data_IF_665754497991
#
_entry.id   IF_665754497991
#
_cell.length_a   1.000
_cell.length_b   1.000
_cell.length_c   1.000
_cell.angle_alpha   90.00
_cell.angle_beta   90.00
_cell.angle_gamma   90.00
#
_symmetry.space_group_name_H-M   'P 1'
#
loop_
_entity.id
_entity.type
_entity.pdbx_description
1 polymer ?
#
# COMPACT_ATOMS: atom_id res chain seq x y z
N UNK A 1 44.62 23.53 -4.86
CA UNK A 1 44.82 22.16 -6.07
C UNK A 1 43.43 21.59 -6.26
N UNK A 2 43.22 22.04 -7.38
CA UNK A 2 41.48 21.46 -7.86
C UNK A 2 41.59 19.74 -8.47
N UNK A 3 41.15 18.95 -8.12
CA UNK A 3 40.58 17.42 -8.68
C UNK A 3 39.07 17.58 -8.90
N UNK A 4 38.29 17.92 -9.57
CA UNK A 4 38.02 17.32 -10.62
C UNK A 4 37.53 15.80 -10.71
N UNK A 5 36.05 16.54 -10.86
CA UNK A 5 34.53 15.72 -11.40
C UNK A 5 34.62 14.97 -12.55
N UNK A 6 34.73 13.58 -12.42
CA UNK A 6 34.15 12.49 -13.25
C UNK A 6 32.48 12.86 -13.66
N UNK A 7 32.45 13.39 -14.92
CA UNK A 7 31.21 13.19 -15.66
C UNK A 7 31.84 12.48 -16.70
N UNK A 8 30.80 10.78 -16.55
CA UNK A 8 31.18 10.16 -18.15
C UNK A 8 30.10 9.71 -18.69
N UNK A 9 29.96 10.79 -19.83
CA UNK A 9 28.80 11.16 -21.16
C UNK A 9 29.09 9.94 -21.80
N UNK A 10 28.77 8.77 -22.47
CA UNK A 10 29.14 8.58 -23.44
C UNK A 10 28.32 7.51 -24.14
N UNK A 11 27.33 7.72 -24.92
CA UNK A 11 26.99 6.77 -26.09
C UNK A 11 27.35 7.46 -27.27
N UNK A 12 27.99 6.73 -28.58
CA UNK A 12 28.01 7.43 -29.75
C UNK A 12 27.26 6.40 -30.31
N UNK A 13 26.47 6.75 -31.75
CA UNK A 13 26.68 6.07 -32.71
C UNK A 13 26.11 7.02 -34.19
N UNK A 14 27.14 6.48 -35.07
CA UNK A 14 27.65 7.24 -36.34
C UNK A 14 26.99 6.42 -37.39
N UNK A 15 26.29 6.87 -38.24
CA UNK A 15 26.25 6.32 -39.80
C UNK A 15 25.60 7.37 -40.74
N UNK A 16 26.35 7.76 -41.90
CA UNK A 16 25.78 7.96 -43.26
C UNK A 16 24.42 8.47 -43.57
N UNK A 17 24.64 10.36 -44.05
CA UNK A 17 25.14 10.86 -44.70
C UNK A 17 23.84 10.79 -46.04
N UNK A 18 22.86 11.64 -46.16
CA UNK A 18 22.20 12.22 -47.24
C UNK A 18 21.82 13.47 -47.47
N UNK A 19 22.39 14.57 -48.53
CA UNK A 19 22.71 15.98 -48.50
C UNK A 19 21.11 16.62 -49.13
N UNK A 20 20.46 17.35 -48.61
CA UNK A 20 19.78 18.38 -48.67
C UNK A 20 18.61 18.57 -48.03
N UNK A 21 18.79 19.76 -47.13
CA UNK A 21 17.85 21.24 -46.82
C UNK A 21 18.27 21.81 -45.87
N UNK A 22 18.70 22.69 -45.44
CA UNK A 22 19.19 24.12 -44.93
C UNK A 22 17.45 24.70 -44.80
N UNK A 23 16.79 23.72 -43.61
CA UNK A 23 15.90 24.17 -42.93
C UNK A 23 16.60 24.39 -41.06
N UNK A 24 16.36 25.44 -41.22
CA UNK A 24 16.82 25.86 -39.67
C UNK A 24 15.63 25.14 -38.75
N UNK A 25 16.05 23.51 -38.49
CA UNK A 25 15.41 22.83 -37.66
C UNK A 25 15.85 23.38 -36.45
N UNK A 26 15.37 24.07 -35.50
CA UNK A 26 15.87 24.33 -34.36
C UNK A 26 15.26 23.12 -33.52
N UNK A 27 15.89 22.75 -32.75
CA UNK A 27 15.58 21.57 -31.49
C UNK A 27 14.24 21.94 -30.79
N UNK A 28 13.43 21.24 -30.99
CA UNK A 28 12.30 21.37 -30.27
C UNK A 28 12.67 21.92 -28.29
N UNK A 29 12.14 22.58 -27.84
CA UNK A 29 12.27 22.78 -26.57
C UNK A 29 11.33 22.79 -25.54
N UNK A 30 11.28 22.04 -24.58
CA UNK A 30 10.24 21.64 -23.40
C UNK A 30 9.02 23.49 -23.65
N UNK A 31 7.96 22.95 -23.66
CA UNK A 31 7.44 24.39 -23.48
C UNK A 31 6.34 24.23 -21.74
N UNK A 32 6.17 22.91 -21.52
CA UNK A 32 5.82 22.78 -20.41
C UNK A 32 5.90 21.35 -19.93
N UNK A 33 5.56 21.01 -18.50
CA UNK A 33 5.49 19.86 -17.99
C UNK A 33 4.24 19.08 -17.38
N UNK A 34 3.83 18.55 -17.58
CA UNK A 34 2.61 18.06 -17.16
C UNK A 34 2.45 16.92 -15.65
N UNK A 35 1.89 16.85 -14.88
CA UNK A 35 1.65 15.55 -14.20
C UNK A 35 0.37 15.20 -15.04
N UNK A 36 0.29 13.92 -15.59
CA UNK A 36 -0.33 13.18 -16.24
C UNK A 36 -1.32 11.78 -14.76
N UNK A 37 -0.57 11.01 -13.98
CA UNK A 37 -1.20 10.45 -13.46
C UNK A 37 -0.29 11.18 -11.82
N UNK A 38 -1.50 10.50 -10.90
CA UNK A 38 -0.28 10.55 -9.24
C UNK A 38 0.28 9.04 -9.16
N UNK A 39 0.64 9.05 -7.68
CA UNK A 39 1.11 7.65 -7.87
C UNK A 39 -0.24 6.81 -7.12
N UNK A 40 -0.12 5.05 -7.26
CA UNK A 40 -1.04 4.29 -7.38
C UNK A 40 -1.42 3.90 -5.99
N UNK A 41 -0.65 4.29 -4.97
CA UNK A 41 -0.26 4.28 -3.52
C UNK A 41 -0.90 5.52 -2.77
N UNK A 42 -2.23 5.39 -2.04
CA UNK A 42 -2.77 6.51 -1.53
C UNK A 42 -2.77 6.79 -0.40
N UNK A 43 -2.77 5.53 0.23
CA UNK A 43 -2.59 5.45 2.09
C UNK A 43 -0.95 4.75 2.35
N UNK A 44 -1.03 5.05 3.53
CA UNK A 44 0.25 4.38 4.18
C UNK A 44 0.25 4.21 5.36
N UNK A 45 1.37 3.51 6.28
CA UNK A 45 1.01 3.67 7.35
C UNK A 45 2.53 4.26 7.86
N UNK A 46 2.41 4.58 9.00
CA UNK A 46 3.62 5.61 9.84
C UNK A 46 5.14 4.98 9.29
N UNK A 47 6.02 5.98 9.18
CA UNK A 47 7.11 5.20 8.89
C UNK A 47 7.29 4.25 7.27
N UNK A 48 6.20 4.15 6.75
CA UNK A 48 6.61 4.01 5.77
C UNK A 48 6.95 4.84 4.46
N UNK A 49 7.92 4.85 3.36
CA UNK A 49 7.75 5.44 2.83
C UNK A 49 7.17 5.62 1.09
N UNK A 50 7.02 6.93 1.17
CA UNK A 50 6.46 6.86 -0.53
C UNK A 50 6.53 6.13 -1.94
N UNK A 51 5.65 5.35 -2.56
CA UNK A 51 6.07 4.61 -3.78
C UNK A 51 5.65 5.29 -4.60
N UNK A 52 6.61 5.51 -5.70
CA UNK A 52 6.41 6.65 -6.86
C UNK A 52 5.45 5.58 -8.08
N UNK A 53 5.74 4.64 -7.77
CA UNK A 53 4.95 3.32 -9.08
C UNK A 53 3.32 4.59 -9.56
N UNK A 54 3.28 4.06 -10.49
CA UNK A 54 1.65 4.74 -11.14
C UNK A 54 2.27 6.11 -11.77
N UNK A 55 3.04 7.28 -11.22
CA UNK A 55 3.04 8.46 -11.08
C UNK A 55 3.70 8.68 -12.65
N UNK A 56 3.18 9.47 -13.29
CA UNK A 56 3.88 10.06 -14.70
C UNK A 56 3.42 11.66 -15.14
N UNK A 57 5.03 11.88 -15.29
CA UNK A 57 5.19 13.29 -15.76
C UNK A 57 5.44 13.19 -16.93
N UNK A 58 4.98 14.29 -17.69
CA UNK A 58 5.13 14.27 -19.53
C UNK A 58 6.05 15.88 -19.85
N UNK A 59 6.71 16.22 -20.29
CA UNK A 59 7.24 16.96 -21.09
C UNK A 59 6.53 17.76 -22.34
N UNK A 60 6.37 18.21 -22.61
CA UNK A 60 5.50 18.72 -23.53
C UNK A 60 6.34 19.71 -24.74
N UNK A 61 6.68 19.33 -25.53
CA UNK A 61 7.65 20.25 -26.82
C UNK A 61 7.13 21.27 -27.52
N UNK A 62 7.68 22.19 -27.91
CA UNK A 62 7.09 23.30 -29.02
C UNK A 62 6.42 22.86 -30.37
N UNK A 63 7.65 21.32 -30.81
CA UNK A 63 6.68 21.24 -31.78
C UNK A 63 5.87 19.71 -31.59
N UNK A 64 4.99 19.48 -30.75
CA UNK A 64 3.81 19.06 -30.07
C UNK A 64 4.29 17.26 -29.72
N UNK A 65 5.60 17.32 -29.77
CA UNK A 65 5.99 15.87 -29.03
C UNK A 65 5.81 16.01 -27.69
N UNK A 66 5.98 14.38 -27.25
CA UNK A 66 5.87 14.14 -25.96
C UNK A 66 6.99 13.40 -25.46
N UNK A 67 7.53 13.25 -24.07
CA UNK A 67 8.35 12.42 -23.20
C UNK A 67 8.08 12.64 -21.91
N UNK A 68 8.04 10.93 -21.50
CA UNK A 68 7.85 10.58 -20.21
C UNK A 68 9.18 11.38 -19.37
N UNK A 69 8.97 11.57 -18.28
CA UNK A 69 10.26 12.12 -17.22
C UNK A 69 10.16 11.16 -16.06
N UNK A 70 11.51 10.46 -16.10
CA UNK A 70 11.67 9.31 -14.72
C UNK A 70 12.91 10.13 -13.92
N UNK A 71 13.39 11.27 -13.92
CA UNK A 71 14.52 11.51 -12.93
C UNK A 71 13.94 12.82 -12.26
N UNK A 72 12.62 13.20 -11.88
CA UNK A 72 11.76 13.89 -10.88
C UNK A 72 12.87 13.25 -9.35
N UNK A 73 12.39 14.45 -8.64
CA UNK A 73 12.63 14.27 -7.56
C UNK A 73 11.21 14.43 -6.17
N UNK A 74 11.29 13.99 -5.06
CA UNK A 74 10.36 14.29 -4.26
C UNK A 74 10.93 14.55 -2.79
N UNK A 75 9.24 15.08 -2.00
CA UNK A 75 9.38 15.06 -0.37
C UNK A 75 8.57 14.87 -0.38
N UNK A 76 8.31 14.21 0.72
CA UNK A 76 9.40 13.89 1.73
C UNK A 76 9.92 12.65 1.36
N UNK A 77 11.87 12.83 1.54
CA UNK A 77 12.11 11.30 0.93
C UNK A 77 12.65 10.69 2.01
N UNK A 78 11.77 9.74 2.57
CA UNK A 78 12.07 9.07 3.48
C UNK A 78 10.95 8.69 4.43
N UNK A 79 10.60 8.01 5.65
CA UNK A 79 9.53 7.80 6.63
C UNK A 79 8.86 8.80 6.34
N UNK A 80 7.58 8.14 6.16
CA UNK A 80 6.50 9.58 6.10
C UNK A 80 6.09 9.61 7.99
N UNK A 81 5.32 10.61 8.12
CA UNK A 81 4.70 11.10 9.32
C UNK A 81 3.02 10.97 9.43
N UNK A 82 2.60 11.07 9.99
CA UNK A 82 1.25 11.59 10.79
C UNK A 82 0.80 12.93 9.82
N UNK A 83 1.83 13.65 9.45
CA UNK A 83 1.42 15.26 9.30
C UNK A 83 1.75 15.72 7.93
N UNK A 84 2.21 14.07 7.13
CA UNK A 84 2.43 13.75 5.96
C UNK A 84 0.86 13.80 4.92
N UNK A 85 0.60 14.92 4.80
CA UNK A 85 -0.88 14.80 3.96
C UNK A 85 -0.62 14.95 2.25
N UNK A 86 0.49 15.06 2.10
CA UNK A 86 1.08 15.66 0.60
C UNK A 86 2.41 15.08 0.51
N UNK A 87 3.03 14.42 -0.92
CA UNK A 87 4.40 14.30 -1.38
C UNK A 87 4.34 15.31 -2.73
N UNK A 88 5.19 16.24 -2.56
CA UNK A 88 5.84 17.04 -3.39
C UNK A 88 6.88 16.55 -4.54
N UNK A 89 6.35 16.52 -5.75
CA UNK A 89 6.92 16.02 -6.75
C UNK A 89 7.94 17.46 -7.61
N UNK A 90 8.98 17.26 -7.72
CA UNK A 90 10.08 18.18 -8.24
C UNK A 90 10.68 17.84 -9.33
N UNK A 91 10.03 18.73 -10.40
CA UNK A 91 11.35 18.20 -11.84
C UNK A 91 11.85 20.11 -12.11
N UNK A 92 12.80 20.09 -12.45
CA UNK A 92 13.14 21.44 -13.37
C UNK A 92 12.59 22.45 -11.83
N UNK A 93 12.22 23.47 -12.78
CA UNK A 93 11.37 24.84 -11.90
C UNK A 93 9.62 24.56 -11.62
N UNK A 94 9.59 23.21 -12.11
CA UNK A 94 8.02 22.37 -11.97
C UNK A 94 7.75 21.83 -10.40
N UNK A 95 6.37 22.24 -10.13
CA UNK A 95 6.58 21.42 -8.61
C UNK A 95 4.95 20.89 -8.84
N UNK A 96 4.44 19.82 -8.45
CA UNK A 96 3.20 19.23 -8.70
C UNK A 96 3.04 18.34 -7.12
N UNK A 97 1.52 18.17 -6.66
CA UNK A 97 1.59 17.48 -5.43
C UNK A 97 0.57 15.97 -6.16
N UNK A 98 1.42 15.36 -5.04
CA UNK A 98 0.96 14.19 -4.94
C UNK A 98 -0.02 13.50 -3.55
N UNK A 99 -1.59 13.94 -3.08
CA UNK A 99 -1.76 13.78 -1.97
C UNK A 99 -1.72 12.40 -1.63
N UNK A 100 -1.82 12.07 0.14
CA UNK A 100 -1.25 10.88 0.18
C UNK A 100 -2.44 11.18 1.43
N UNK A 101 -2.34 9.57 2.39
CA UNK A 101 -2.73 9.83 4.06
C UNK A 101 -2.12 8.66 4.77
N UNK A 102 -1.86 9.17 5.10
CA UNK A 102 -0.77 8.62 6.53
C UNK A 102 -1.47 7.96 7.82
N UNK A 103 -1.83 6.82 8.02
CA UNK A 103 -2.39 6.34 9.94
C UNK A 103 -1.35 5.45 10.53
N UNK A 104 -1.82 5.09 11.45
CA UNK A 104 -0.88 4.61 13.03
C UNK A 104 -1.48 2.93 12.01
N UNK A 105 -0.54 2.18 12.54
CA UNK A 105 -0.83 0.67 12.06
C UNK A 105 -1.97 -0.25 12.61
N UNK A 106 -2.30 0.74 13.88
CA UNK A 106 -3.83 0.37 14.59
C UNK A 106 -4.60 0.93 13.82
N UNK A 107 -4.83 1.45 12.99
CA UNK A 107 -5.99 2.16 12.13
C UNK A 107 -6.05 1.57 10.98
N UNK A 108 -4.96 1.02 9.84
CA UNK A 108 -4.92 0.26 8.78
C UNK A 108 -5.58 -1.21 9.00
N UNK A 109 -6.98 -1.37 8.94
CA UNK A 109 -7.55 -2.70 8.58
C UNK A 109 -6.98 -3.16 7.18
N UNK A 110 -6.52 -4.31 7.95
CA UNK A 110 -6.16 -5.34 6.79
C UNK A 110 -7.41 -6.00 6.40
N UNK A 111 -7.88 -7.20 7.44
CA UNK A 111 -9.10 -7.79 6.68
C UNK A 111 -10.49 -7.72 7.69
N UNK A 112 -11.42 -7.17 6.98
CA UNK A 112 -13.10 -7.44 7.66
C UNK A 112 -13.56 -9.03 7.64
N UNK A 113 -13.82 -9.54 8.42
CA UNK A 113 -14.91 -10.56 8.47
C UNK A 113 -15.69 -10.69 9.35
N UNK A 114 -16.58 -11.27 8.46
CA UNK A 114 -18.07 -11.13 9.19
C UNK A 114 -18.79 -12.36 9.21
N UNK A 115 -19.47 -12.39 10.14
CA UNK A 115 -20.94 -13.32 10.42
C UNK A 115 -22.36 -13.27 10.00
N UNK A 116 -22.61 -11.65 10.05
CA UNK A 116 -23.73 -11.23 10.06
C UNK A 116 -24.26 -10.67 11.07
N UNK A 117 -23.67 -11.10 12.53
CA UNK A 117 -23.93 -10.70 13.44
C UNK A 117 -22.58 -9.83 14.37
N UNK A 118 -21.58 -10.23 13.75
CA UNK A 118 -20.63 -9.74 14.73
C UNK A 118 -19.45 -9.62 13.14
N UNK A 119 -18.57 -8.15 13.32
CA UNK A 119 -17.58 -8.08 12.60
C UNK A 119 -16.20 -8.48 13.51
N UNK A 120 -15.42 -8.69 12.66
CA UNK A 120 -13.47 -8.70 13.37
C UNK A 120 -12.70 -7.87 12.39
N UNK A 121 -12.33 -6.62 12.94
CA UNK A 121 -11.61 -6.49 12.25
C UNK A 121 -10.17 -6.75 12.23
N UNK A 122 -9.09 -6.91 11.39
CA UNK A 122 -7.50 -7.19 11.00
C UNK A 122 -6.68 -6.22 11.01
N UNK A 123 -5.85 -5.47 12.16
CA UNK A 123 -5.47 -4.41 12.03
C UNK A 123 -3.67 -4.42 11.52
N UNK A 124 -3.13 -3.99 10.82
CA UNK A 124 -1.89 -3.85 10.69
C UNK A 124 -0.78 -4.04 11.71
N UNK A 125 -1.24 -3.60 12.92
CA UNK A 125 0.15 -3.67 13.75
C UNK A 125 -0.50 -5.22 14.65
N UNK A 126 -1.30 -5.95 14.27
CA UNK A 126 -1.24 -7.36 14.46
C UNK A 126 -2.29 -7.53 15.75
N UNK A 127 -3.03 -6.35 16.09
CA UNK A 127 -4.00 -6.76 17.18
C UNK A 127 -5.31 -6.57 16.36
N UNK A 128 -6.50 -6.73 16.58
CA UNK A 128 -7.90 -7.01 16.12
C UNK A 128 -8.80 -6.50 17.08
N UNK A 129 -9.99 -6.28 16.09
CA UNK A 129 -11.51 -5.22 16.85
C UNK A 129 -12.59 -6.41 16.60
N UNK A 130 -13.57 -6.58 17.65
CA UNK A 130 -14.55 -7.22 17.64
C UNK A 130 -16.07 -6.32 17.78
N UNK A 131 -16.40 -6.37 16.75
CA UNK A 131 -17.83 -5.33 17.16
C UNK A 131 -19.33 -6.16 16.70
N UNK A 132 -20.09 -5.91 17.49
CA UNK A 132 -21.44 -6.78 17.03
C UNK A 132 -21.57 -7.51 18.27
N UNK A 133 -23.03 -7.62 18.17
CA UNK A 133 -23.89 -8.80 19.44
C UNK A 133 -23.26 -8.37 20.53
N UNK A 134 -23.67 -9.56 21.41
CA UNK A 134 -23.53 -9.18 23.09
C UNK A 134 -22.39 -8.61 23.24
N UNK A 135 -21.37 -9.03 22.53
CA UNK A 135 -19.96 -8.63 23.08
C UNK A 135 -19.41 -7.13 22.54
N UNK A 136 -20.20 -5.71 23.07
CA UNK A 136 -20.24 -4.58 22.90
C UNK A 136 -19.24 -4.41 24.35
N UNK A 137 -18.63 -5.05 23.89
CA UNK A 137 -17.31 -4.92 25.67
C UNK A 137 -16.49 -4.25 25.43
N UNK A 138 -16.55 -2.76 25.79
CA UNK A 138 -15.46 -1.89 25.28
C UNK A 138 -14.53 -1.99 26.89
N UNK A 139 -13.47 -2.76 26.29
CA UNK A 139 -12.46 -2.82 26.76
C UNK A 139 -10.81 -3.08 26.44
N UNK A 140 -9.47 -2.79 26.41
CA UNK A 140 -8.85 -3.10 25.19
C UNK A 140 -7.85 -4.52 25.86
N UNK A 141 -7.36 -4.98 24.54
CA UNK A 141 -6.20 -5.90 24.44
C UNK A 141 -6.77 -7.90 25.22
N UNK A 142 -6.86 -8.51 24.10
CA UNK A 142 -6.13 -9.16 23.50
C UNK A 142 -6.45 -10.03 22.62
N UNK A 143 -6.74 -9.73 21.93
CA UNK A 143 -6.69 -10.05 20.19
C UNK A 143 -5.67 -9.98 19.66
N UNK A 144 -5.22 -11.02 18.91
CA UNK A 144 -3.81 -10.94 17.70
C UNK A 144 -4.00 -11.79 16.73
N UNK A 145 -3.36 -11.45 15.67
CA UNK A 145 -3.27 -12.37 14.69
C UNK A 145 -1.89 -12.39 13.98
N UNK A 146 -2.06 -13.32 13.08
CA UNK A 146 -0.41 -13.35 12.27
C UNK A 146 -0.76 -13.81 10.95
N UNK A 147 -0.29 -13.65 9.89
CA UNK A 147 -0.53 -14.27 8.45
C UNK A 147 1.04 -14.37 7.75
N UNK A 148 2.12 -15.58 7.70
CA UNK A 148 2.80 -15.73 7.53
C UNK A 148 2.75 -16.00 5.55
N UNK A 149 1.98 -16.16 4.95
CA UNK A 149 1.79 -16.40 4.08
C UNK A 149 1.45 -17.37 3.34
N UNK A 150 0.75 -18.37 4.58
CA UNK A 150 0.08 -19.65 3.87
C UNK A 150 -0.67 -19.65 5.13
N UNK A 151 -0.68 -19.68 6.44
CA UNK A 151 -1.29 -19.48 7.55
C UNK A 151 -1.73 -18.59 8.24
N UNK A 152 -3.34 -18.16 8.52
CA UNK A 152 -4.03 -17.54 9.34
C UNK A 152 -4.10 -17.68 10.39
N UNK A 153 -3.07 -17.07 11.79
CA UNK A 153 -3.54 -17.44 12.98
C UNK A 153 -4.57 -16.15 13.28
N UNK A 154 -5.32 -16.92 14.00
CA UNK A 154 -6.08 -15.76 14.98
C UNK A 154 -6.29 -16.23 16.43
N UNK A 155 -5.79 -15.26 17.47
CA UNK A 155 -6.48 -15.43 18.81
C UNK A 155 -7.86 -14.56 19.04
N UNK A 156 -8.69 -15.13 19.19
CA UNK A 156 -9.85 -14.12 20.04
C UNK A 156 -10.39 -14.59 21.15
N UNK A 157 -10.21 -13.67 22.32
CA UNK A 157 -10.64 -13.35 24.15
C UNK A 157 -11.69 -14.09 23.71
N UNK A 158 -12.37 -14.76 24.47
CA UNK A 158 -14.45 -14.93 24.77
C UNK A 158 -14.15 -15.17 26.19
N UNK A 159 -14.66 -13.58 26.70
CA UNK A 159 -15.41 -13.37 27.97
C UNK A 159 -16.45 -13.94 28.21
N UNK A 160 -16.06 -14.63 29.45
CA UNK A 160 -17.13 -15.19 30.10
C UNK A 160 -17.21 -14.09 31.35
N UNK A 161 -16.41 -13.23 31.99
CA UNK A 161 -16.28 -12.05 32.84
C UNK A 161 -15.05 -12.17 32.67
N UNK A 162 -14.56 -10.55 33.13
CA UNK A 162 -13.14 -9.57 33.18
C UNK A 162 -12.18 -10.88 33.08
N UNK A 163 -12.90 -11.90 34.35
CA UNK A 163 -11.59 -12.65 34.63
C UNK A 163 -11.58 -13.72 34.38
N UNK A 164 -12.48 -14.44 33.73
CA UNK A 164 -12.86 -15.85 33.30
C UNK A 164 -13.20 -15.85 31.50
N UNK A 165 -11.72 -15.59 30.91
CA UNK A 165 -11.84 -15.82 29.78
C UNK A 165 -11.20 -16.94 28.96
N UNK A 166 -11.29 -17.71 27.44
CA UNK A 166 -10.96 -18.55 26.91
C UNK A 166 -9.47 -17.45 26.01
N UNK A 167 -8.09 -17.77 26.08
CA UNK A 167 -7.31 -17.17 25.41
C UNK A 167 -6.21 -18.10 24.22
N UNK A 168 -6.72 -18.95 23.81
CA UNK A 168 -5.67 -20.14 22.98
C UNK A 168 -5.80 -19.63 21.74
N UNK A 169 -5.02 -19.46 20.90
CA UNK A 169 -5.03 -19.23 19.58
C UNK A 169 -5.07 -20.20 18.18
N UNK A 170 -6.26 -20.15 17.77
CA UNK A 170 -6.16 -21.38 16.43
C UNK A 170 -5.70 -21.04 15.46
N UNK A 171 -5.23 -21.79 14.62
CA UNK A 171 -4.91 -21.79 13.13
C UNK A 171 -6.00 -22.29 12.53
N UNK A 172 -6.33 -21.31 11.71
CA UNK A 172 -6.91 -20.72 10.57
C UNK A 172 -6.69 -21.39 9.35
N UNK A 173 -7.18 -22.79 9.19
CA UNK A 173 -6.87 -23.25 7.46
C UNK A 173 -7.86 -22.23 6.63
N UNK A 174 -7.14 -21.98 5.71
CA UNK A 174 -7.99 -20.85 4.86
C UNK A 174 -9.00 -21.14 3.97
N UNK A 175 -10.36 -22.05 4.08
CA UNK A 175 -11.38 -22.45 3.13
C UNK A 175 -11.66 -21.55 1.85
N UNK A 176 -11.02 -21.92 0.82
CA UNK A 176 -11.61 -21.15 -0.07
C UNK A 176 -12.56 -22.05 -1.20
N UNK A 177 -13.64 -20.71 -1.18
CA UNK A 177 -14.57 -20.99 -2.40
C UNK A 177 -14.27 -21.19 -3.99
N UNK A 178 -14.98 -21.42 -4.89
CA UNK A 178 -14.77 -20.93 -6.34
C UNK A 178 -14.65 -19.67 -6.90
N UNK A 179 -14.99 -18.82 -5.73
CA UNK A 179 -14.29 -16.94 -5.71
C UNK A 179 -13.65 -16.85 -4.91
N UNK A 180 -12.39 -17.97 -4.37
CA UNK A 180 -11.84 -17.40 -3.47
C UNK A 180 -11.84 -16.67 -2.46
N UNK A 181 -13.15 -16.76 -1.84
CA UNK A 181 -13.93 -16.01 -0.11
C UNK A 181 -13.05 -17.69 0.52
N UNK A 182 -13.02 -16.58 1.39
CA UNK A 182 -12.24 -17.74 2.81
C UNK A 182 -13.60 -17.97 3.77
N UNK A 183 -13.38 -18.84 4.18
CA UNK A 183 -14.75 -19.38 5.13
C UNK A 183 -13.39 -19.79 6.53
N UNK A 184 -13.87 -19.79 7.70
CA UNK A 184 -13.35 -20.62 8.87
C UNK A 184 -13.95 -20.68 10.15
N UNK A 185 -13.94 -21.99 10.80
CA UNK A 185 -14.59 -22.19 12.12
C UNK A 185 -13.61 -21.64 13.52
N UNK A 186 -14.47 -21.38 14.11
CA UNK A 186 -14.23 -20.70 15.58
C UNK A 186 -14.88 -21.66 16.54
N UNK A 187 -14.20 -22.78 17.32
CA UNK A 187 -15.21 -23.43 18.37
C UNK A 187 -14.89 -23.10 19.98
N UNK A 188 -15.90 -22.40 20.23
CA UNK A 188 -16.27 -21.62 21.16
C UNK A 188 -16.49 -22.85 22.69
N UNK A 189 -15.71 -23.00 23.66
CA UNK A 189 -15.77 -24.03 24.28
C UNK A 189 -16.39 -25.65 24.35
N UNK A 190 -15.78 -25.96 23.29
CA UNK A 190 -15.80 -27.32 22.34
C UNK A 190 -17.70 -27.69 21.99
N UNK A 191 -18.27 -26.95 22.36
CA UNK A 191 -19.53 -26.68 21.95
C UNK A 191 -20.30 -26.34 21.34
N UNK A 192 -19.70 -25.10 20.42
CA UNK A 192 -20.71 -23.78 20.06
C UNK A 192 -19.55 -23.28 18.64
N UNK A 193 -19.50 -23.58 17.58
CA UNK A 193 -18.90 -23.38 16.31
C UNK A 193 -19.17 -22.07 15.48
N UNK A 194 -18.25 -20.93 15.81
CA UNK A 194 -19.08 -19.77 14.94
C UNK A 194 -18.30 -20.09 13.58
N UNK A 195 -19.01 -19.72 12.41
CA UNK A 195 -18.58 -19.74 10.92
C UNK A 195 -18.43 -18.23 10.66
N UNK A 196 -16.76 -17.79 10.26
CA UNK A 196 -16.52 -16.44 9.70
C UNK A 196 -16.30 -16.84 8.53
N UNK A 197 -16.95 -15.26 7.52
CA UNK A 197 -16.29 -15.75 5.68
C UNK A 197 -16.15 -13.88 5.88
N UNK A 198 -15.42 -14.01 4.53
CA UNK A 198 -14.87 -12.93 3.81
C UNK A 198 -14.75 -13.03 2.84
N UNK A 199 -15.17 -12.13 1.63
CA UNK A 199 -15.47 -12.04 0.55
C UNK A 199 -13.75 -11.77 0.09
N UNK A 200 -13.73 -12.93 -0.79
CA UNK A 200 -12.51 -12.54 -1.43
C UNK A 200 -11.87 -10.85 -1.62
N UNK A 201 -12.89 -10.24 -2.58
CA UNK A 201 -13.07 -8.74 -2.90
C UNK A 201 -12.73 -7.85 -1.48
N UNK A 202 -12.75 -8.65 -0.32
CA UNK A 202 -12.43 -7.96 0.92
C UNK A 202 -11.29 -8.02 1.27
N UNK A 203 -10.38 -8.98 1.11
CA UNK A 203 -9.50 -9.41 1.57
C UNK A 203 -8.52 -9.79 0.87
N UNK A 204 -8.56 -10.11 -0.66
CA UNK A 204 -7.22 -10.71 -2.06
C UNK A 204 -6.57 -9.02 -2.07
N UNK A 205 -6.61 -8.49 -1.39
CA UNK A 205 -5.36 -6.85 -1.90
C UNK A 205 -4.29 -6.83 -1.07
N UNK A 206 -4.60 -7.39 0.06
CA UNK A 206 -3.55 -7.16 1.26
C UNK A 206 -2.81 -8.61 1.87
N UNK A 207 -3.78 -9.55 1.86
CA UNK A 207 -3.02 -10.73 2.64
C UNK A 207 -2.45 -11.82 1.23
N UNK A 208 -1.65 -11.02 0.46
CA UNK A 208 -1.39 -12.48 -0.14
C UNK A 208 0.19 -12.53 0.26
N UNK A 209 0.30 -13.54 -0.69
CA UNK A 209 1.41 -14.45 -0.04
C UNK A 209 3.21 -14.12 0.16
N UNK A 210 3.24 -13.04 -0.66
CA UNK A 210 4.35 -12.23 -0.34
C UNK A 210 4.48 -11.28 0.87
N UNK A 211 3.03 -11.00 1.13
CA UNK A 211 3.15 -10.27 2.30
C UNK A 211 2.70 -10.46 3.19
N UNK A 212 3.48 -9.98 5.10
CA UNK A 212 3.37 -10.93 5.99
C UNK A 212 3.01 -9.86 6.68
N UNK A 213 2.41 -9.88 8.02
CA UNK A 213 1.79 -9.26 8.90
C UNK A 213 1.15 -9.99 10.32
N UNK A 214 1.14 -9.37 11.44
CA UNK A 214 2.33 -8.20 11.82
C UNK A 214 3.93 -8.62 11.29
N UNK A 215 4.18 -7.30 10.93
CA UNK A 215 6.08 -7.31 10.62
C UNK A 215 6.57 -7.78 12.23
#
# INVERSE_FOLDING_TARGET
MKKAIKMVLSLTMALALSAGLFGCSSEPTVTDVQLMMTADKEEYVIGESFDPTGLMLTEVYSDGTRKEVTDYTYSPDGPLTEDDTVVTIQYGDYTFENPITVIPASDKIIVTLNNGVDRCELHADGTLQLQGGALDYMGPVSGHWSWDGQTLKIMLPIYRSKEDFDDFETEMQLEYDEQNNVSFDYLLLGNWSMHYFCSYADWSQVLTPDVKYPQ
#
